data_IF_138544077957
#
_entry.id   IF_138544077957
#
_cell.length_a   1.000
_cell.length_b   1.000
_cell.length_c   1.000
_cell.angle_alpha   90.00
_cell.angle_beta   90.00
_cell.angle_gamma   90.00
#
_symmetry.space_group_name_H-M   'P 1'
#
loop_
_entity.id
_entity.type
_entity.pdbx_description
1 polymer ?
2 non-polymer ?
3 water ?
#
# COMPACT_ATOMS: atom_id res chain seq x y z
N UNK A 8 30.44 -26.74 2.24
CA UNK A 8 29.79 -27.52 3.33
C UNK A 8 30.76 -28.57 3.87
N UNK A 9 30.97 -28.55 5.18
CA UNK A 9 31.88 -29.49 5.82
C UNK A 9 31.13 -30.51 6.68
N UNK A 10 31.88 -31.40 7.33
CA UNK A 10 31.30 -32.39 8.23
C UNK A 10 30.60 -31.54 9.27
N UNK A 11 31.36 -30.61 9.83
CA UNK A 11 30.89 -29.68 10.85
C UNK A 11 29.43 -29.35 10.71
N UNK A 12 29.13 -28.47 9.76
CA UNK A 12 27.79 -28.00 9.51
C UNK A 12 26.71 -29.05 9.55
N UNK A 13 26.83 -30.07 8.71
CA UNK A 13 25.79 -31.07 8.71
C UNK A 13 25.37 -31.44 10.16
N UNK A 14 26.31 -31.92 10.98
CA UNK A 14 25.94 -32.34 12.33
C UNK A 14 25.26 -31.21 13.07
N UNK A 15 25.75 -29.99 12.89
CA UNK A 15 25.15 -28.85 13.58
C UNK A 15 23.64 -28.70 13.39
N UNK A 16 23.21 -28.95 12.17
CA UNK A 16 21.82 -28.87 11.78
C UNK A 16 20.96 -29.88 12.55
N UNK A 17 21.61 -30.96 13.02
CA UNK A 17 20.93 -32.05 13.72
C UNK A 17 20.59 -31.69 15.14
N UNK A 18 21.34 -30.72 15.69
CA UNK A 18 21.17 -30.29 17.08
C UNK A 18 19.76 -29.87 17.51
N UNK A 19 19.33 -28.69 17.07
CA UNK A 19 18.00 -28.20 17.46
C UNK A 19 16.95 -29.25 17.11
N UNK A 20 17.31 -30.21 16.27
CA UNK A 20 16.36 -31.25 15.91
C UNK A 20 16.02 -32.01 17.18
N UNK A 21 17.07 -32.47 17.86
CA UNK A 21 16.94 -33.18 19.12
C UNK A 21 16.31 -32.16 20.07
N UNK A 22 17.01 -31.03 20.24
CA UNK A 22 16.56 -29.96 21.14
C UNK A 22 16.33 -28.57 20.52
N UNK A 23 15.09 -28.05 20.63
CA UNK A 23 14.74 -26.73 20.08
C UNK A 23 15.36 -25.60 20.89
N UNK A 24 16.52 -25.08 20.50
CA UNK A 24 17.14 -23.99 21.25
C UNK A 24 16.50 -22.68 20.78
N UNK A 25 15.55 -22.17 21.56
CA UNK A 25 14.83 -20.92 21.20
C UNK A 25 14.98 -19.89 22.32
N UNK A 26 15.43 -20.37 23.47
CA UNK A 26 15.64 -19.50 24.62
C UNK A 26 16.46 -18.28 24.16
N UNK A 27 17.63 -18.57 23.58
CA UNK A 27 18.53 -17.53 23.10
C UNK A 27 17.99 -16.11 22.96
N UNK A 28 17.18 -15.89 21.94
CA UNK A 28 16.62 -14.56 21.68
C UNK A 28 15.12 -14.54 21.65
N UNK A 29 14.57 -13.41 21.22
CA UNK A 29 13.13 -13.24 21.16
C UNK A 29 12.41 -13.99 20.03
N UNK A 30 12.39 -15.31 20.09
CA UNK A 30 11.71 -16.02 19.01
C UNK A 30 10.22 -15.91 19.19
N UNK A 31 9.45 -16.21 18.17
CA UNK A 31 8.01 -16.08 18.26
C UNK A 31 7.26 -17.13 17.46
N UNK A 32 6.19 -17.70 18.02
CA UNK A 32 5.46 -18.71 17.25
C UNK A 32 4.87 -17.93 16.12
N UNK A 33 4.18 -18.59 15.22
CA UNK A 33 3.63 -17.91 14.07
C UNK A 33 2.63 -18.84 13.44
N UNK A 34 2.88 -20.15 13.57
CA UNK A 34 2.01 -21.15 12.96
C UNK A 34 2.22 -22.53 13.58
N UNK A 35 1.18 -23.36 13.47
CA UNK A 35 1.18 -24.74 13.94
C UNK A 35 0.24 -25.51 13.01
N UNK A 36 0.74 -26.57 12.38
CA UNK A 36 -0.06 -27.31 11.41
C UNK A 36 0.49 -28.72 11.17
N UNK A 37 -0.40 -29.64 10.80
CA UNK A 37 -0.05 -31.03 10.54
C UNK A 37 0.94 -31.59 11.60
N UNK A 38 1.10 -30.86 12.72
CA UNK A 38 2.06 -31.19 13.78
C UNK A 38 3.38 -30.42 13.54
N UNK A 39 3.26 -29.16 13.12
CA UNK A 39 4.42 -28.32 12.81
C UNK A 39 4.29 -26.83 13.19
N UNK A 40 5.33 -26.30 13.84
CA UNK A 40 5.33 -24.91 14.29
C UNK A 40 6.46 -24.10 13.70
N UNK A 41 6.17 -22.83 13.43
CA UNK A 41 7.15 -21.93 12.82
C UNK A 41 7.50 -20.70 13.64
N UNK A 42 8.73 -20.66 14.12
CA UNK A 42 9.17 -19.53 14.91
C UNK A 42 9.94 -18.59 14.03
N UNK A 43 10.03 -17.34 14.47
CA UNK A 43 10.78 -16.36 13.71
C UNK A 43 11.43 -15.29 14.57
N UNK A 44 12.65 -14.92 14.20
CA UNK A 44 13.40 -13.93 14.93
C UNK A 44 13.63 -12.77 14.00
N UNK A 45 13.29 -11.58 14.48
CA UNK A 45 13.46 -10.38 13.70
C UNK A 45 14.68 -9.51 14.03
N UNK A 46 15.65 -9.43 13.11
CA UNK A 46 16.81 -8.58 13.32
C UNK A 46 16.23 -7.20 13.17
N UNK A 47 16.14 -6.49 14.29
CA UNK A 47 15.56 -5.15 14.31
C UNK A 47 16.26 -4.09 13.50
N UNK A 48 17.52 -4.30 13.14
CA UNK A 48 18.24 -3.32 12.35
C UNK A 48 17.83 -3.44 10.89
N UNK A 49 17.85 -4.67 10.41
CA UNK A 49 17.51 -4.91 9.03
C UNK A 49 16.04 -5.14 8.78
N UNK A 50 15.31 -5.59 9.80
CA UNK A 50 13.89 -5.86 9.60
C UNK A 50 13.76 -7.22 8.94
N UNK A 51 14.88 -7.92 8.82
CA UNK A 51 14.84 -9.24 8.20
C UNK A 51 14.40 -10.27 9.23
N UNK A 52 14.06 -11.47 8.76
CA UNK A 52 13.62 -12.50 9.67
C UNK A 52 14.43 -13.76 9.59
N UNK A 53 14.28 -14.56 10.62
CA UNK A 53 15.00 -15.81 10.72
C UNK A 53 13.90 -16.74 11.08
N UNK A 54 13.72 -17.82 10.35
CA UNK A 54 12.69 -18.74 10.75
C UNK A 54 13.24 -20.05 11.26
N UNK A 55 12.44 -20.74 12.05
CA UNK A 55 12.86 -21.99 12.61
C UNK A 55 11.65 -22.90 12.66
N UNK A 56 11.82 -24.13 12.19
CA UNK A 56 10.71 -25.04 12.15
C UNK A 56 10.97 -26.38 12.81
N UNK A 57 9.96 -26.85 13.54
CA UNK A 57 9.98 -28.13 14.23
C UNK A 57 8.62 -28.72 13.99
N UNK A 58 8.50 -30.01 14.26
CA UNK A 58 7.22 -30.64 14.07
C UNK A 58 7.37 -32.07 13.65
N UNK A 59 6.25 -32.70 13.39
CA UNK A 59 6.27 -34.07 12.99
C UNK A 59 5.28 -34.16 11.88
N UNK A 60 5.59 -35.06 10.95
CA UNK A 60 4.72 -35.30 9.83
C UNK A 60 4.49 -36.79 9.82
N UNK A 61 3.41 -37.29 10.42
CA UNK A 61 3.17 -38.73 10.35
C UNK A 61 2.80 -38.98 8.92
N UNK A 62 3.02 -40.21 8.48
CA UNK A 62 2.70 -40.62 7.11
C UNK A 62 3.80 -40.22 6.10
N UNK A 63 4.96 -39.78 6.60
CA UNK A 63 6.04 -39.37 5.71
C UNK A 63 7.33 -40.11 6.00
N UNK A 64 7.54 -41.21 5.29
CA UNK A 64 8.75 -41.98 5.49
C UNK A 64 9.91 -40.97 5.50
N UNK A 65 10.62 -40.85 6.64
CA UNK A 65 11.76 -39.93 6.80
C UNK A 65 12.62 -40.08 5.54
N UNK A 66 12.68 -41.30 5.04
CA UNK A 66 13.46 -41.61 3.84
C UNK A 66 12.82 -40.97 2.63
N UNK A 67 11.49 -41.04 2.55
CA UNK A 67 10.75 -40.47 1.42
C UNK A 67 10.95 -38.98 1.38
N UNK A 68 10.51 -38.34 2.45
CA UNK A 68 10.60 -36.92 2.60
C UNK A 68 11.92 -36.35 2.01
N UNK A 69 13.03 -36.96 2.43
CA UNK A 69 14.35 -36.57 2.00
C UNK A 69 14.49 -36.72 0.50
N UNK A 70 14.14 -37.90 -0.01
CA UNK A 70 14.24 -38.14 -1.44
C UNK A 70 13.38 -37.08 -2.15
N UNK A 71 12.13 -36.94 -1.70
CA UNK A 71 11.20 -35.98 -2.29
C UNK A 71 11.75 -34.59 -2.20
N UNK A 72 12.56 -34.35 -1.20
CA UNK A 72 13.11 -33.02 -1.03
C UNK A 72 14.19 -32.65 -2.05
N UNK A 73 14.75 -33.65 -2.71
CA UNK A 73 15.81 -33.40 -3.70
C UNK A 73 15.32 -33.65 -5.12
N UNK A 74 14.14 -34.28 -5.26
CA UNK A 74 13.60 -34.61 -6.58
C UNK A 74 12.90 -33.44 -7.22
N UNK A 75 13.68 -32.63 -7.93
CA UNK A 75 13.16 -31.48 -8.65
C UNK A 75 12.11 -31.94 -9.66
N UNK A 76 12.51 -32.74 -10.66
CA UNK A 76 11.59 -33.20 -11.69
C UNK A 76 10.18 -33.43 -11.13
N UNK A 77 10.13 -34.04 -9.95
CA UNK A 77 8.86 -34.34 -9.33
C UNK A 77 8.38 -33.13 -8.56
N UNK A 78 9.26 -32.55 -7.77
CA UNK A 78 8.92 -31.37 -7.01
C UNK A 78 8.36 -30.32 -7.95
N UNK A 79 8.98 -30.13 -9.11
CA UNK A 79 8.53 -29.14 -10.09
C UNK A 79 7.10 -29.46 -10.45
N UNK A 80 6.89 -30.75 -10.62
CA UNK A 80 5.63 -31.31 -11.04
C UNK A 80 4.44 -31.08 -10.11
N UNK A 81 4.66 -31.08 -8.80
CA UNK A 81 3.55 -30.92 -7.84
C UNK A 81 3.51 -29.68 -6.96
N UNK A 82 4.61 -28.93 -6.89
CA UNK A 82 4.65 -27.75 -6.03
C UNK A 82 4.10 -26.49 -6.67
N UNK A 83 2.81 -26.24 -6.47
CA UNK A 83 2.13 -25.06 -7.01
C UNK A 83 2.88 -23.71 -6.97
N UNK A 84 3.94 -23.58 -6.18
CA UNK A 84 4.68 -22.31 -6.15
C UNK A 84 6.00 -22.28 -6.86
N UNK A 85 6.31 -23.34 -7.60
CA UNK A 85 7.55 -23.43 -8.34
C UNK A 85 7.30 -23.01 -9.81
N UNK A 86 7.89 -21.88 -10.19
CA UNK A 86 7.76 -21.34 -11.53
C UNK A 86 8.81 -22.00 -12.42
N UNK A 87 10.05 -21.99 -11.98
CA UNK A 87 11.12 -22.62 -12.75
C UNK A 87 12.04 -23.28 -11.75
N UNK A 88 12.66 -24.39 -12.15
CA UNK A 88 13.55 -25.12 -11.26
C UNK A 88 14.40 -26.14 -12.00
N UNK A 89 15.71 -26.11 -11.78
CA UNK A 89 16.60 -27.07 -12.44
C UNK A 89 17.98 -27.12 -11.82
N UNK A 90 18.62 -28.28 -11.94
CA UNK A 90 19.94 -28.48 -11.35
C UNK A 90 21.02 -28.66 -12.39
N UNK A 91 22.25 -28.35 -11.99
CA UNK A 91 23.39 -28.51 -12.87
C UNK A 91 24.63 -28.75 -12.03
N UNK A 92 25.57 -29.48 -12.60
CA UNK A 92 26.82 -29.76 -11.92
C UNK A 92 27.74 -28.64 -12.34
N UNK A 93 28.34 -28.00 -11.35
CA UNK A 93 29.27 -26.91 -11.59
C UNK A 93 30.46 -27.35 -10.74
N UNK A 94 31.57 -27.68 -11.40
CA UNK A 94 32.73 -28.19 -10.69
C UNK A 94 32.22 -29.53 -10.14
N UNK A 95 32.46 -29.79 -8.86
CA UNK A 95 32.02 -31.08 -8.35
C UNK A 95 30.70 -31.06 -7.63
N UNK A 96 30.19 -29.85 -7.42
CA UNK A 96 28.94 -29.71 -6.68
C UNK A 96 27.68 -29.39 -7.49
N UNK A 97 26.55 -29.74 -6.89
CA UNK A 97 25.22 -29.55 -7.46
C UNK A 97 24.65 -28.16 -7.18
N UNK A 98 24.54 -27.33 -8.20
CA UNK A 98 24.01 -25.98 -8.01
C UNK A 98 22.55 -25.96 -8.45
N UNK A 99 21.70 -25.32 -7.65
CA UNK A 99 20.28 -25.26 -7.95
C UNK A 99 19.77 -23.90 -8.32
N UNK A 100 18.91 -23.86 -9.32
CA UNK A 100 18.29 -22.64 -9.71
C UNK A 100 16.84 -22.90 -9.39
N UNK A 101 16.20 -21.93 -8.75
CA UNK A 101 14.81 -22.06 -8.34
C UNK A 101 14.10 -20.72 -8.49
N UNK A 102 12.89 -20.68 -9.07
CA UNK A 102 12.14 -19.45 -9.22
C UNK A 102 10.92 -19.64 -8.36
N UNK A 103 10.62 -18.64 -7.54
CA UNK A 103 9.47 -18.72 -6.66
C UNK A 103 8.27 -17.83 -7.03
N UNK A 104 7.05 -18.39 -7.12
CA UNK A 104 5.86 -17.57 -7.47
C UNK A 104 5.41 -16.62 -6.37
N UNK A 105 5.46 -15.32 -6.68
CA UNK A 105 5.03 -14.23 -5.81
C UNK A 105 3.79 -13.66 -6.47
N UNK A 106 2.79 -13.33 -5.65
CA UNK A 106 1.52 -12.78 -6.08
C UNK A 106 1.79 -11.54 -6.84
N UNK A 107 1.15 -11.37 -7.99
CA UNK A 107 1.33 -10.14 -8.73
C UNK A 107 0.53 -9.15 -7.89
N UNK A 108 1.06 -7.91 -7.80
CA UNK A 108 2.18 -7.22 -8.44
C UNK A 108 3.65 -7.66 -8.19
N UNK A 109 3.99 -8.01 -6.94
CA UNK A 109 5.37 -8.45 -6.62
C UNK A 109 6.06 -9.35 -7.65
N UNK A 110 7.36 -9.13 -7.77
CA UNK A 110 8.18 -9.88 -8.69
C UNK A 110 8.44 -11.23 -8.07
N UNK A 111 8.51 -12.28 -8.88
CA UNK A 111 8.80 -13.58 -8.31
C UNK A 111 10.19 -13.38 -7.67
N UNK A 112 10.78 -14.44 -7.16
CA UNK A 112 12.11 -14.36 -6.58
C UNK A 112 12.87 -15.54 -7.12
N UNK A 113 14.14 -15.41 -7.44
CA UNK A 113 14.83 -16.62 -7.88
C UNK A 113 16.13 -16.84 -7.12
N UNK A 114 16.46 -18.10 -6.91
CA UNK A 114 17.65 -18.46 -6.16
C UNK A 114 18.60 -19.36 -6.92
N UNK A 115 19.89 -19.14 -6.67
CA UNK A 115 20.97 -19.91 -7.24
C UNK A 115 21.67 -20.32 -5.97
N UNK A 116 21.81 -21.62 -5.75
CA UNK A 116 22.43 -22.08 -4.52
C UNK A 116 23.01 -23.48 -4.54
N UNK A 117 23.90 -23.71 -3.59
CA UNK A 117 24.57 -24.99 -3.42
C UNK A 117 23.78 -25.76 -2.40
N UNK A 118 23.28 -26.92 -2.82
CA UNK A 118 22.46 -27.82 -2.00
C UNK A 118 23.21 -29.11 -1.75
N UNK A 119 23.13 -29.62 -0.52
CA UNK A 119 23.82 -30.86 -0.22
C UNK A 119 23.19 -31.66 0.89
N UNK A 120 22.94 -32.94 0.64
CA UNK A 120 22.36 -33.83 1.63
C UNK A 120 23.35 -34.89 2.07
N UNK A 121 23.17 -35.33 3.29
CA UNK A 121 24.00 -36.38 3.85
C UNK A 121 23.19 -37.18 4.85
N UNK A 122 23.17 -38.49 4.70
CA UNK A 122 22.43 -39.30 5.64
C UNK A 122 23.40 -39.71 6.74
N UNK A 123 23.06 -39.29 7.97
CA UNK A 123 23.90 -39.54 9.13
C UNK A 123 23.56 -40.79 9.95
N UNK A 124 24.60 -41.38 10.53
CA UNK A 124 24.49 -42.62 11.32
C UNK A 124 24.46 -42.48 12.86
N UNK A 125 24.49 -41.23 13.33
CA UNK A 125 24.47 -40.94 14.73
C UNK A 125 23.64 -41.93 15.55
N UNK A 126 24.26 -42.54 16.55
CA UNK A 126 23.61 -43.53 17.45
C UNK A 126 22.74 -44.56 16.75
N UNK A 127 23.21 -45.05 15.61
CA UNK A 127 22.47 -46.01 14.82
C UNK A 127 21.16 -45.38 14.42
N UNK A 128 21.21 -44.08 14.12
CA UNK A 128 20.02 -43.37 13.67
C UNK A 128 20.25 -42.65 12.36
N UNK A 129 19.38 -42.92 11.37
CA UNK A 129 19.47 -42.26 10.06
C UNK A 129 18.79 -40.92 10.27
N UNK A 130 19.58 -39.86 10.11
CA UNK A 130 19.11 -38.51 10.28
C UNK A 130 19.40 -37.77 9.01
N UNK A 131 18.42 -37.78 8.10
CA UNK A 131 18.59 -37.14 6.81
C UNK A 131 18.76 -35.63 6.97
N UNK A 132 19.95 -35.11 6.65
CA UNK A 132 20.26 -33.69 6.76
C UNK A 132 20.67 -33.06 5.41
N UNK A 133 20.05 -31.92 5.05
CA UNK A 133 20.36 -31.24 3.79
C UNK A 133 20.72 -29.79 4.08
N UNK A 134 21.67 -29.23 3.32
CA UNK A 134 22.13 -27.85 3.50
C UNK A 134 21.95 -27.02 2.23
N UNK A 135 21.71 -25.72 2.40
CA UNK A 135 21.50 -24.80 1.27
C UNK A 135 22.23 -23.47 1.40
N UNK A 136 22.99 -23.11 0.37
CA UNK A 136 23.76 -21.87 0.42
C UNK A 136 23.67 -21.13 -0.88
N UNK A 137 23.56 -19.82 -0.80
CA UNK A 137 23.47 -19.05 -2.02
C UNK A 137 24.86 -18.92 -2.62
N UNK A 138 24.95 -19.00 -3.94
CA UNK A 138 26.25 -18.90 -4.61
C UNK A 138 26.03 -18.16 -5.91
N UNK A 139 27.04 -18.03 -6.78
CA UNK A 139 26.87 -17.27 -8.02
C UNK A 139 27.55 -17.86 -9.29
N UNK A 140 27.11 -17.45 -10.48
CA UNK A 140 27.68 -17.96 -11.71
C UNK A 140 27.67 -17.03 -12.91
N UNK A 141 28.86 -16.71 -13.39
CA UNK A 141 29.00 -15.84 -14.53
C UNK A 141 27.90 -16.10 -15.60
N UNK A 142 27.73 -17.36 -16.00
CA UNK A 142 26.76 -17.72 -17.03
C UNK A 142 25.33 -17.64 -16.55
N UNK A 143 25.13 -17.55 -15.24
CA UNK A 143 23.77 -17.48 -14.74
C UNK A 143 23.53 -16.19 -13.98
N UNK A 144 23.58 -15.08 -14.71
CA UNK A 144 23.38 -13.80 -14.09
C UNK A 144 21.94 -13.56 -13.69
N UNK A 145 21.67 -12.38 -13.14
CA UNK A 145 20.31 -12.03 -12.70
C UNK A 145 19.33 -11.93 -13.86
N UNK A 146 18.02 -11.95 -13.56
CA UNK A 146 16.98 -11.85 -14.60
C UNK A 146 16.16 -10.57 -14.41
N UNK A 147 15.59 -10.06 -15.49
CA UNK A 147 14.76 -8.87 -15.38
C UNK A 147 13.32 -9.30 -15.10
N UNK A 148 12.72 -8.63 -14.11
CA UNK A 148 11.35 -8.93 -13.70
C UNK A 148 11.34 -9.80 -12.45
N UNK A 149 12.31 -10.71 -12.38
CA UNK A 149 12.49 -11.65 -11.28
C UNK A 149 13.63 -11.15 -10.39
N UNK A 150 13.38 -11.11 -9.07
CA UNK A 150 14.38 -10.67 -8.09
C UNK A 150 15.38 -11.76 -7.62
N UNK A 151 16.66 -11.64 -7.96
CA UNK A 151 17.67 -12.62 -7.55
C UNK A 151 18.08 -12.46 -6.08
N UNK A 152 17.70 -13.43 -5.25
CA UNK A 152 18.05 -13.44 -3.83
C UNK A 152 19.54 -13.85 -3.71
N UNK A 153 20.38 -12.94 -3.24
CA UNK A 153 21.80 -13.25 -3.13
C UNK A 153 22.24 -13.70 -1.73
N UNK A 154 21.37 -13.52 -0.73
CA UNK A 154 21.65 -13.97 0.64
C UNK A 154 20.58 -14.98 1.01
N UNK A 155 20.97 -16.23 1.20
CA UNK A 155 20.04 -17.29 1.53
C UNK A 155 20.77 -18.51 2.06
N UNK A 156 20.19 -19.10 3.09
CA UNK A 156 20.75 -20.31 3.65
C UNK A 156 19.73 -21.00 4.51
N UNK A 157 19.64 -22.31 4.34
CA UNK A 157 18.65 -23.13 5.02
C UNK A 157 19.26 -24.49 5.30
N UNK A 158 18.68 -25.21 6.26
CA UNK A 158 19.14 -26.55 6.60
C UNK A 158 17.89 -27.24 7.08
N UNK A 159 17.75 -28.49 6.70
CA UNK A 159 16.60 -29.27 7.09
C UNK A 159 17.07 -30.57 7.70
N UNK A 160 16.47 -30.95 8.82
CA UNK A 160 16.84 -32.18 9.46
C UNK A 160 15.62 -33.05 9.56
N UNK A 161 15.74 -34.24 8.98
CA UNK A 161 14.70 -35.24 8.98
C UNK A 161 15.13 -36.40 9.87
N UNK A 162 14.16 -37.13 10.39
CA UNK A 162 14.44 -38.25 11.28
C UNK A 162 13.15 -38.99 11.53
N UNK A 163 13.25 -40.27 11.88
CA UNK A 163 12.01 -40.99 12.11
C UNK A 163 11.48 -40.51 13.40
N UNK A 164 10.17 -40.67 13.57
CA UNK A 164 9.50 -40.27 14.78
C UNK A 164 9.16 -41.55 15.54
N UNK A 165 9.70 -42.68 15.03
CA UNK A 165 9.46 -43.98 15.64
C UNK A 165 8.26 -44.74 15.04
N UNK A 166 7.17 -43.98 14.81
CA UNK A 166 5.94 -44.52 14.25
C UNK A 166 5.95 -44.52 12.73
N UNK A 167 4.93 -43.87 12.17
CA UNK A 167 4.73 -43.80 10.72
C UNK A 167 5.40 -42.62 10.05
N UNK A 168 5.46 -41.49 10.74
CA UNK A 168 6.04 -40.32 10.15
C UNK A 168 7.50 -40.01 10.40
N UNK A 169 7.80 -38.71 10.50
CA UNK A 169 9.15 -38.23 10.71
C UNK A 169 9.18 -36.89 11.41
N UNK A 170 10.10 -36.79 12.35
CA UNK A 170 10.31 -35.61 13.17
C UNK A 170 11.30 -34.78 12.40
N UNK A 171 11.06 -33.48 12.35
CA UNK A 171 11.95 -32.60 11.60
C UNK A 171 12.25 -31.21 12.21
N UNK A 172 13.41 -30.69 11.84
CA UNK A 172 13.87 -29.39 12.28
C UNK A 172 14.41 -28.65 11.07
N UNK A 173 14.09 -27.37 10.94
CA UNK A 173 14.56 -26.58 9.81
C UNK A 173 14.90 -25.15 10.16
N UNK A 174 16.00 -24.68 9.58
CA UNK A 174 16.48 -23.31 9.78
C UNK A 174 16.44 -22.57 8.46
N UNK A 175 15.88 -21.36 8.44
CA UNK A 175 15.81 -20.63 7.21
C UNK A 175 16.13 -19.16 7.36
N UNK A 176 16.66 -18.60 6.28
CA UNK A 176 17.00 -17.20 6.21
C UNK A 176 17.44 -16.80 4.82
N UNK A 177 16.92 -15.68 4.37
CA UNK A 177 17.27 -15.13 3.10
C UNK A 177 16.80 -13.70 3.14
N UNK A 178 17.40 -12.89 2.30
CA UNK A 178 17.06 -11.48 2.17
C UNK A 178 16.36 -11.40 0.81
N UNK A 179 15.02 -11.27 0.81
CA UNK A 179 14.12 -11.18 -0.35
C UNK A 179 14.28 -10.01 -1.30
N UNK A 180 15.24 -9.13 -1.03
CA UNK A 180 15.44 -8.00 -1.93
C UNK A 180 14.25 -7.05 -2.04
N UNK A 181 13.33 -7.16 -1.09
CA UNK A 181 12.16 -6.31 -1.07
C UNK A 181 11.37 -6.48 0.21
N UNK A 182 10.44 -5.58 0.48
CA UNK A 182 9.62 -5.67 1.68
C UNK A 182 8.48 -6.65 1.57
N UNK A 183 8.38 -7.57 2.52
CA UNK A 183 7.32 -8.56 2.50
C UNK A 183 6.15 -8.00 3.27
N UNK A 184 5.03 -7.70 2.58
CA UNK A 184 3.85 -7.15 3.24
C UNK A 184 3.34 -8.13 4.26
N UNK A 185 2.93 -7.63 5.41
CA UNK A 185 2.43 -8.46 6.50
C UNK A 185 1.21 -9.32 6.16
N UNK A 186 0.45 -8.92 5.15
CA UNK A 186 -0.71 -9.72 4.77
C UNK A 186 -0.17 -11.01 4.14
N UNK A 187 0.91 -10.86 3.39
CA UNK A 187 1.55 -11.98 2.73
C UNK A 187 1.97 -12.96 3.81
N UNK A 188 2.52 -12.44 4.89
CA UNK A 188 2.91 -13.32 5.97
C UNK A 188 1.64 -13.99 6.50
N UNK A 189 0.61 -13.18 6.72
CA UNK A 189 -0.68 -13.66 7.21
C UNK A 189 -1.29 -14.77 6.34
N UNK A 190 -1.13 -14.63 5.03
CA UNK A 190 -1.63 -15.64 4.08
C UNK A 190 -0.70 -16.84 4.19
N UNK A 191 0.59 -16.58 4.13
CA UNK A 191 1.57 -17.64 4.22
C UNK A 191 1.22 -18.45 5.45
N UNK A 192 1.09 -17.74 6.56
CA UNK A 192 0.78 -18.30 7.87
C UNK A 192 -0.58 -18.96 7.99
N UNK A 193 -1.62 -18.18 7.78
CA UNK A 193 -2.98 -18.66 7.89
C UNK A 193 -3.53 -19.58 6.78
N UNK A 194 -2.91 -19.58 5.61
CA UNK A 194 -3.39 -20.45 4.54
C UNK A 194 -2.25 -21.08 3.73
N UNK A 195 -1.38 -20.22 3.22
CA UNK A 195 -0.25 -20.66 2.42
C UNK A 195 0.34 -21.99 2.85
N UNK A 196 1.10 -21.98 3.94
CA UNK A 196 1.77 -23.18 4.42
C UNK A 196 0.88 -24.38 4.71
N UNK A 197 -0.12 -24.23 5.59
CA UNK A 197 -1.03 -25.34 5.89
C UNK A 197 -1.31 -26.15 4.62
N UNK A 198 -1.71 -25.46 3.56
CA UNK A 198 -2.02 -26.12 2.31
C UNK A 198 -0.79 -26.78 1.73
N UNK A 199 0.32 -26.06 1.76
CA UNK A 199 1.56 -26.61 1.24
C UNK A 199 1.84 -27.95 1.88
N UNK A 200 1.95 -27.93 3.21
CA UNK A 200 2.20 -29.14 3.99
C UNK A 200 1.18 -30.22 3.64
N UNK A 201 -0.03 -29.77 3.34
CA UNK A 201 -1.07 -30.67 2.96
C UNK A 201 -0.72 -31.28 1.61
N UNK A 202 -0.51 -30.41 0.64
CA UNK A 202 -0.17 -30.86 -0.70
C UNK A 202 1.05 -31.73 -0.74
N UNK A 203 1.96 -31.50 0.21
CA UNK A 203 3.19 -32.26 0.25
C UNK A 203 3.01 -33.67 0.76
N UNK A 204 2.13 -33.81 1.75
CA UNK A 204 1.79 -35.09 2.34
C UNK A 204 1.20 -35.94 1.23
N UNK A 205 0.23 -35.35 0.54
CA UNK A 205 -0.44 -36.00 -0.57
C UNK A 205 0.70 -36.44 -1.50
N UNK A 206 1.68 -35.56 -1.65
CA UNK A 206 2.84 -35.77 -2.50
C UNK A 206 3.70 -36.97 -2.11
N UNK A 207 3.66 -37.35 -0.84
CA UNK A 207 4.43 -38.48 -0.35
C UNK A 207 3.75 -39.79 -0.67
N UNK A 208 2.52 -39.88 -0.18
CA UNK A 208 1.68 -41.05 -0.37
C UNK A 208 1.61 -41.46 -1.83
N UNK A 209 1.79 -40.48 -2.71
CA UNK A 209 1.72 -40.70 -4.16
C UNK A 209 3.07 -40.81 -4.88
N UNK A 210 4.11 -41.12 -4.13
CA UNK A 210 5.43 -41.23 -4.70
C UNK A 210 5.65 -42.58 -5.38
N UNK B 8 -29.74 26.11 -9.07
CA UNK B 8 -29.24 26.95 -7.93
C UNK B 8 -30.32 27.87 -7.33
N UNK B 9 -30.78 27.52 -6.13
CA UNK B 9 -31.82 28.28 -5.44
C UNK B 9 -31.28 29.46 -4.64
N UNK B 10 -32.17 30.34 -4.21
CA UNK B 10 -31.76 31.52 -3.48
C UNK B 10 -31.38 31.06 -2.08
N UNK B 11 -32.12 30.08 -1.62
CA UNK B 11 -31.90 29.57 -0.29
C UNK B 11 -30.45 29.08 -0.15
N UNK B 12 -30.01 28.33 -1.15
CA UNK B 12 -28.67 27.80 -1.14
C UNK B 12 -27.59 28.87 -0.94
N UNK B 13 -27.78 30.05 -1.53
CA UNK B 13 -26.82 31.15 -1.38
C UNK B 13 -26.75 31.62 0.06
N UNK B 14 -27.92 31.77 0.69
CA UNK B 14 -27.97 32.19 2.08
C UNK B 14 -27.33 31.16 3.00
N UNK B 15 -27.63 29.89 2.75
CA UNK B 15 -27.08 28.81 3.55
C UNK B 15 -25.60 29.11 3.78
N UNK B 16 -24.90 29.45 2.70
CA UNK B 16 -23.49 29.75 2.77
C UNK B 16 -23.25 31.12 3.41
N UNK B 17 -24.03 32.10 2.96
CA UNK B 17 -23.90 33.44 3.53
C UNK B 17 -23.93 33.29 5.05
N UNK B 18 -24.75 32.35 5.48
CA UNK B 18 -24.94 32.06 6.88
C UNK B 18 -23.67 31.62 7.60
N UNK B 19 -23.20 30.40 7.35
CA UNK B 19 -22.02 29.93 8.07
C UNK B 19 -20.92 30.95 8.08
N UNK B 20 -20.95 31.86 7.12
CA UNK B 20 -19.96 32.95 7.03
C UNK B 20 -19.99 33.73 8.34
N UNK B 21 -21.20 34.02 8.81
CA UNK B 21 -21.44 34.72 10.06
C UNK B 21 -21.08 33.83 11.26
N UNK B 22 -21.66 32.64 11.28
CA UNK B 22 -21.39 31.69 12.38
C UNK B 22 -21.16 30.25 11.85
N UNK B 23 -20.07 29.61 12.30
CA UNK B 23 -19.75 28.24 11.91
C UNK B 23 -20.85 27.28 12.40
N UNK B 24 -21.04 26.17 11.69
CA UNK B 24 -22.04 25.17 12.04
C UNK B 24 -21.32 23.82 12.23
N UNK B 25 -20.98 23.46 13.47
CA UNK B 25 -20.22 22.22 13.73
C UNK B 25 -20.57 21.55 15.07
N UNK B 26 -21.53 22.12 15.78
CA UNK B 26 -21.92 21.59 17.08
C UNK B 26 -22.61 20.23 16.94
N UNK B 27 -23.58 20.18 16.03
CA UNK B 27 -24.33 18.96 15.84
C UNK B 27 -23.58 17.74 15.34
N UNK B 28 -22.28 17.87 15.03
CA UNK B 28 -21.50 16.75 14.53
C UNK B 28 -20.10 16.56 15.12
N UNK B 29 -19.44 15.52 14.62
CA UNK B 29 -18.10 15.16 15.04
C UNK B 29 -17.11 15.88 14.12
N UNK B 30 -17.44 17.11 13.77
CA UNK B 30 -16.57 17.90 12.90
C UNK B 30 -15.24 18.08 13.58
N UNK B 31 -14.19 17.45 13.07
CA UNK B 31 -12.89 17.60 13.70
C UNK B 31 -12.00 18.56 12.93
N UNK B 32 -11.18 19.32 13.68
CA UNK B 32 -10.25 20.25 13.05
C UNK B 32 -9.15 19.40 12.48
N UNK B 33 -8.37 19.97 11.58
CA UNK B 33 -7.36 19.17 10.92
C UNK B 33 -6.21 20.04 10.47
N UNK B 34 -6.51 21.30 10.24
CA UNK B 34 -5.48 22.21 9.79
C UNK B 34 -5.71 23.64 10.21
N UNK B 35 -4.61 24.38 10.31
CA UNK B 35 -4.64 25.79 10.63
C UNK B 35 -3.43 26.37 9.91
N UNK B 36 -3.64 27.51 9.23
CA UNK B 36 -2.57 28.22 8.50
C UNK B 36 -3.07 29.59 8.16
N UNK B 37 -2.15 30.55 8.11
CA UNK B 37 -2.47 31.92 7.76
C UNK B 37 -3.88 32.25 8.24
N UNK B 38 -4.19 31.86 9.47
CA UNK B 38 -5.52 32.12 9.99
C UNK B 38 -6.58 31.49 9.12
N UNK B 39 -6.50 30.16 9.01
CA UNK B 39 -7.44 29.35 8.26
C UNK B 39 -7.60 28.09 9.07
N UNK B 40 -8.81 27.53 9.03
CA UNK B 40 -9.06 26.34 9.80
C UNK B 40 -9.97 25.42 9.01
N UNK B 41 -9.47 24.27 8.63
CA UNK B 41 -10.29 23.37 7.86
C UNK B 41 -10.68 22.21 8.75
N UNK B 42 -11.99 22.01 8.86
CA UNK B 42 -12.57 20.96 9.67
C UNK B 42 -13.05 19.91 8.71
N UNK B 43 -13.32 18.72 9.22
CA UNK B 43 -13.86 17.70 8.34
C UNK B 43 -14.78 16.79 9.10
N UNK B 44 -15.69 16.17 8.38
CA UNK B 44 -16.64 15.26 9.00
C UNK B 44 -16.56 13.94 8.25
N UNK B 45 -16.31 12.85 8.98
CA UNK B 45 -16.25 11.55 8.36
C UNK B 45 -17.69 11.03 8.34
N UNK B 46 -17.98 10.20 7.35
CA UNK B 46 -19.30 9.63 7.25
C UNK B 46 -19.16 8.12 7.37
N UNK B 47 -18.80 7.70 8.59
CA UNK B 47 -18.60 6.31 8.97
C UNK B 47 -19.15 5.21 8.05
N UNK B 48 -20.30 5.46 7.42
CA UNK B 48 -20.90 4.47 6.51
C UNK B 48 -20.17 4.32 5.18
N UNK B 49 -19.68 5.43 4.63
CA UNK B 49 -18.98 5.39 3.35
C UNK B 49 -17.50 5.75 3.37
N UNK B 50 -17.03 6.32 4.48
CA UNK B 50 -15.64 6.70 4.59
C UNK B 50 -15.41 8.03 3.91
N UNK B 51 -16.43 8.56 3.26
CA UNK B 51 -16.32 9.85 2.58
C UNK B 51 -16.37 11.02 3.56
N UNK B 52 -15.64 12.07 3.25
CA UNK B 52 -15.56 13.22 4.13
C UNK B 52 -16.16 14.51 3.54
N UNK B 53 -16.53 15.41 4.45
CA UNK B 53 -17.07 16.72 4.14
C UNK B 53 -16.13 17.72 4.76
N UNK B 54 -15.95 18.86 4.12
CA UNK B 54 -15.05 19.83 4.68
C UNK B 54 -15.71 21.17 4.82
N UNK B 55 -15.11 22.01 5.64
CA UNK B 55 -15.58 23.36 5.85
C UNK B 55 -14.33 24.17 6.10
N UNK B 56 -14.35 25.42 5.67
CA UNK B 56 -13.22 26.28 5.84
C UNK B 56 -13.63 27.62 6.39
N UNK B 57 -12.88 28.11 7.37
CA UNK B 57 -13.17 29.39 7.95
C UNK B 57 -11.85 30.07 8.18
N UNK B 58 -11.93 31.38 8.37
CA UNK B 58 -10.73 32.15 8.60
C UNK B 58 -10.71 33.43 7.80
N UNK B 59 -9.53 34.05 7.79
CA UNK B 59 -9.27 35.30 7.09
C UNK B 59 -7.98 35.25 6.29
N UNK B 60 -7.98 35.92 5.14
CA UNK B 60 -6.80 36.02 4.29
C UNK B 60 -6.64 37.50 4.11
N UNK B 61 -5.94 38.13 5.05
CA UNK B 61 -5.69 39.57 4.99
C UNK B 61 -4.74 39.72 3.83
N UNK B 62 -4.58 40.94 3.32
CA UNK B 62 -3.70 41.18 2.18
C UNK B 62 -4.36 40.68 0.88
N UNK B 63 -5.63 40.28 0.97
CA UNK B 63 -6.40 39.80 -0.19
C UNK B 63 -7.82 40.32 -0.06
N UNK B 64 -8.13 41.42 -0.76
CA UNK B 64 -9.45 42.04 -0.70
C UNK B 64 -10.55 41.12 -1.24
N UNK B 65 -11.67 41.01 -0.51
CA UNK B 65 -12.83 40.18 -0.86
C UNK B 65 -13.18 40.22 -2.35
N UNK B 66 -13.31 41.43 -2.85
CA UNK B 66 -13.68 41.68 -4.24
C UNK B 66 -12.61 41.11 -5.21
N UNK B 67 -11.35 41.24 -4.83
CA UNK B 67 -10.28 40.73 -5.66
C UNK B 67 -10.24 39.21 -5.56
N UNK B 68 -10.16 38.69 -4.34
CA UNK B 68 -10.12 37.24 -4.13
C UNK B 68 -11.22 36.61 -4.97
N UNK B 69 -12.43 37.13 -4.80
CA UNK B 69 -13.62 36.66 -5.51
C UNK B 69 -13.41 36.59 -7.00
N UNK B 70 -12.71 37.56 -7.56
CA UNK B 70 -12.47 37.55 -9.01
C UNK B 70 -11.54 36.47 -9.45
N UNK B 71 -10.49 36.22 -8.67
CA UNK B 71 -9.53 35.20 -9.00
C UNK B 71 -10.22 33.87 -9.00
N UNK B 72 -11.03 33.63 -7.97
CA UNK B 72 -11.72 32.36 -7.85
C UNK B 72 -12.48 32.05 -9.12
N UNK B 73 -12.85 33.11 -9.83
CA UNK B 73 -13.62 33.03 -11.04
C UNK B 73 -12.83 32.98 -12.33
N UNK B 74 -11.59 33.45 -12.25
CA UNK B 74 -10.72 33.51 -13.42
C UNK B 74 -9.96 32.26 -13.81
N UNK B 75 -10.53 31.48 -14.72
CA UNK B 75 -9.96 30.23 -15.17
C UNK B 75 -8.61 30.43 -15.86
N UNK B 76 -8.56 31.41 -16.74
CA UNK B 76 -7.36 31.68 -17.50
C UNK B 76 -6.16 31.84 -16.60
N UNK B 77 -6.32 32.75 -15.66
CA UNK B 77 -5.31 33.09 -14.70
C UNK B 77 -5.05 31.93 -13.75
N UNK B 78 -6.10 31.21 -13.37
CA UNK B 78 -5.99 30.09 -12.46
C UNK B 78 -5.12 29.04 -13.10
N UNK B 79 -5.39 28.77 -14.37
CA UNK B 79 -4.62 27.76 -15.09
C UNK B 79 -3.15 28.17 -15.08
N UNK B 80 -2.95 29.47 -15.04
CA UNK B 80 -1.63 30.08 -15.08
C UNK B 80 -0.81 30.08 -13.80
N UNK B 81 -1.46 30.02 -12.63
CA UNK B 81 -0.70 30.00 -11.37
C UNK B 81 -0.93 28.74 -10.50
N UNK B 82 -2.07 28.09 -10.64
CA UNK B 82 -2.35 26.89 -9.86
C UNK B 82 -1.65 25.71 -10.53
N UNK B 83 -0.67 25.13 -9.85
CA UNK B 83 0.07 24.01 -10.39
C UNK B 83 -0.61 22.65 -10.29
N UNK B 84 -1.85 22.61 -9.79
CA UNK B 84 -2.55 21.35 -9.65
C UNK B 84 -3.58 21.20 -10.74
N UNK B 85 -3.71 22.25 -11.54
CA UNK B 85 -4.66 22.24 -12.65
C UNK B 85 -4.00 21.63 -13.88
N UNK B 86 -4.51 20.49 -14.32
CA UNK B 86 -3.98 19.81 -15.50
C UNK B 86 -4.57 20.42 -16.76
N UNK B 87 -5.86 20.70 -16.71
CA UNK B 87 -6.57 21.29 -17.83
C UNK B 87 -7.81 21.97 -17.28
N UNK B 88 -8.05 23.21 -17.70
CA UNK B 88 -9.20 23.97 -17.24
C UNK B 88 -9.83 24.93 -18.25
N UNK B 89 -11.13 24.78 -18.51
CA UNK B 89 -11.85 25.66 -19.42
C UNK B 89 -13.36 25.71 -19.13
N UNK B 90 -13.99 26.86 -19.46
CA UNK B 90 -15.43 27.10 -19.25
C UNK B 90 -16.24 27.09 -20.55
N UNK B 91 -17.57 27.00 -20.43
CA UNK B 91 -18.45 27.01 -21.61
C UNK B 91 -19.92 27.21 -21.24
N UNK B 92 -20.74 27.64 -22.21
CA UNK B 92 -22.17 27.84 -21.96
C UNK B 92 -22.98 26.61 -22.37
N UNK B 93 -23.97 26.26 -21.58
CA UNK B 93 -24.84 25.12 -21.88
C UNK B 93 -26.17 25.63 -21.35
N UNK B 94 -27.11 25.92 -22.25
CA UNK B 94 -28.38 26.51 -21.86
C UNK B 94 -27.93 27.91 -21.50
N UNK B 95 -28.54 28.52 -20.50
CA UNK B 95 -28.08 29.85 -20.13
C UNK B 95 -26.83 29.78 -19.26
N UNK B 96 -26.67 28.66 -18.57
CA UNK B 96 -25.56 28.44 -17.67
C UNK B 96 -24.15 28.25 -18.26
N UNK B 97 -23.17 28.30 -17.37
CA UNK B 97 -21.76 28.10 -17.72
C UNK B 97 -21.33 26.80 -17.08
N UNK B 98 -20.71 25.93 -17.85
CA UNK B 98 -20.24 24.68 -17.30
C UNK B 98 -18.73 24.69 -17.35
N UNK B 99 -18.11 24.30 -16.23
CA UNK B 99 -16.67 24.26 -16.10
C UNK B 99 -16.14 22.84 -16.10
N UNK B 100 -14.96 22.68 -16.68
CA UNK B 100 -14.31 21.39 -16.77
C UNK B 100 -13.02 21.59 -16.03
N UNK B 101 -12.71 20.72 -15.06
CA UNK B 101 -11.48 20.89 -14.27
C UNK B 101 -10.74 19.57 -13.96
N UNK B 102 -9.49 19.44 -14.41
CA UNK B 102 -8.75 18.23 -14.19
C UNK B 102 -7.78 18.55 -13.12
N UNK B 103 -7.80 17.74 -12.07
CA UNK B 103 -6.82 17.89 -11.00
C UNK B 103 -5.64 16.86 -10.95
N UNK B 104 -4.39 17.31 -10.93
CA UNK B 104 -3.21 16.42 -10.84
C UNK B 104 -3.21 15.65 -9.51
N UNK B 105 -3.04 14.34 -9.62
CA UNK B 105 -2.97 13.47 -8.47
C UNK B 105 -1.64 12.74 -8.55
N UNK B 106 -1.00 12.54 -7.40
CA UNK B 106 0.28 11.87 -7.26
C UNK B 106 0.23 10.53 -7.94
N UNK B 107 1.14 10.28 -8.86
CA UNK B 107 1.15 8.99 -9.54
C UNK B 107 1.63 8.01 -8.50
N UNK B 108 1.15 6.76 -8.53
CA UNK B 108 0.22 6.13 -9.46
C UNK B 108 -1.19 6.67 -9.59
N UNK B 109 -1.68 7.36 -8.59
CA UNK B 109 -3.05 7.86 -8.64
C UNK B 109 -3.41 8.63 -9.89
N UNK B 110 -4.49 8.21 -10.52
CA UNK B 110 -4.94 8.89 -11.71
C UNK B 110 -5.51 10.24 -11.29
N UNK B 111 -5.48 11.21 -12.19
CA UNK B 111 -6.01 12.53 -11.87
C UNK B 111 -7.48 12.40 -11.58
N UNK B 112 -8.15 13.55 -11.55
CA UNK B 112 -9.58 13.60 -11.32
C UNK B 112 -10.15 14.74 -12.14
N UNK B 113 -11.16 14.48 -12.94
CA UNK B 113 -11.75 15.59 -13.67
C UNK B 113 -13.17 15.84 -13.22
N UNK B 114 -13.54 17.12 -13.24
CA UNK B 114 -14.84 17.56 -12.80
C UNK B 114 -15.56 18.29 -13.91
N UNK B 115 -16.87 18.06 -14.02
CA UNK B 115 -17.73 18.73 -14.99
C UNK B 115 -18.83 19.31 -14.12
N UNK B 116 -18.95 20.63 -14.03
CA UNK B 116 -19.95 21.18 -13.13
C UNK B 116 -20.45 22.59 -13.37
N UNK B 117 -21.51 22.91 -12.63
CA UNK B 117 -22.14 24.22 -12.69
C UNK B 117 -21.62 25.12 -11.60
N UNK B 118 -21.33 26.36 -11.99
CA UNK B 118 -20.78 27.36 -11.08
C UNK B 118 -21.57 28.63 -11.26
N UNK B 119 -22.02 29.24 -10.17
CA UNK B 119 -22.76 30.50 -10.27
C UNK B 119 -22.36 31.45 -9.15
N UNK B 120 -21.89 32.64 -9.54
CA UNK B 120 -21.46 33.62 -8.57
C UNK B 120 -22.41 34.78 -8.39
N UNK B 121 -22.83 35.01 -7.16
CA UNK B 121 -23.70 36.15 -6.91
C UNK B 121 -23.02 37.03 -5.90
N UNK B 122 -23.17 38.34 -6.07
CA UNK B 122 -22.58 39.30 -5.15
C UNK B 122 -23.68 39.86 -4.24
N UNK B 123 -23.78 39.33 -3.02
CA UNK B 123 -24.81 39.76 -2.11
C UNK B 123 -24.56 41.02 -1.26
N UNK B 124 -25.67 41.56 -0.73
CA UNK B 124 -25.66 42.75 0.11
C UNK B 124 -26.29 42.49 1.49
N UNK B 125 -26.06 41.31 2.06
CA UNK B 125 -26.65 40.99 3.36
C UNK B 125 -26.34 42.08 4.37
N UNK B 126 -27.38 42.74 4.90
CA UNK B 126 -27.26 43.78 5.93
C UNK B 126 -26.29 44.90 5.59
N UNK B 127 -26.32 45.35 4.35
CA UNK B 127 -25.41 46.41 3.95
C UNK B 127 -24.02 45.83 3.87
N UNK B 128 -23.91 44.56 4.24
CA UNK B 128 -22.65 43.83 4.20
C UNK B 128 -22.61 43.26 2.80
N UNK B 129 -21.48 43.44 2.10
CA UNK B 129 -21.33 42.89 0.76
C UNK B 129 -20.59 41.55 0.84
N UNK B 130 -21.34 40.48 0.57
CA UNK B 130 -20.82 39.12 0.63
C UNK B 130 -20.69 38.58 -0.77
N UNK B 131 -19.52 38.08 -1.16
CA UNK B 131 -19.35 37.48 -2.48
C UNK B 131 -19.58 35.98 -2.32
N UNK B 132 -20.61 35.48 -2.97
CA UNK B 132 -20.95 34.08 -2.88
C UNK B 132 -20.82 33.30 -4.15
N UNK B 133 -20.33 32.08 -4.04
CA UNK B 133 -20.15 31.26 -5.21
C UNK B 133 -20.54 29.82 -4.93
N UNK B 134 -21.26 29.21 -5.86
CA UNK B 134 -21.70 27.84 -5.68
C UNK B 134 -21.38 27.03 -6.92
N UNK B 135 -21.20 25.72 -6.71
CA UNK B 135 -20.89 24.84 -7.79
C UNK B 135 -21.43 23.47 -7.48
N UNK B 136 -21.84 22.77 -8.51
CA UNK B 136 -22.33 21.42 -8.32
C UNK B 136 -22.25 20.67 -9.62
N UNK B 137 -22.07 19.36 -9.53
CA UNK B 137 -21.95 18.46 -10.70
C UNK B 137 -23.08 18.38 -11.64
N UNK B 138 -22.76 18.37 -12.92
CA UNK B 138 -23.78 18.33 -13.95
C UNK B 138 -23.14 17.58 -15.05
N UNK B 139 -23.91 16.80 -15.80
CA UNK B 139 -23.35 15.99 -16.86
C UNK B 139 -23.71 16.48 -18.22
N UNK B 140 -22.92 16.11 -19.21
CA UNK B 140 -23.13 16.49 -20.59
C UNK B 140 -22.68 15.38 -21.49
N UNK B 141 -23.51 15.04 -22.47
CA UNK B 141 -23.23 13.99 -23.44
C UNK B 141 -21.95 14.21 -24.27
N UNK B 142 -21.68 15.47 -24.65
CA UNK B 142 -20.46 15.81 -25.40
C UNK B 142 -19.24 15.67 -24.50
N UNK B 143 -19.40 15.84 -23.19
CA UNK B 143 -18.28 15.69 -22.30
C UNK B 143 -18.45 14.45 -21.44
N UNK B 144 -18.03 13.34 -22.04
CA UNK B 144 -18.11 12.04 -21.41
C UNK B 144 -16.85 11.80 -20.63
N UNK B 145 -16.78 10.66 -19.95
CA UNK B 145 -15.62 10.32 -19.15
C UNK B 145 -14.36 10.13 -20.00
N UNK B 146 -13.20 10.30 -19.36
CA UNK B 146 -11.91 10.12 -20.03
C UNK B 146 -11.26 8.88 -19.44
N UNK B 147 -10.52 8.15 -20.27
CA UNK B 147 -9.84 6.96 -19.81
C UNK B 147 -8.54 7.44 -19.20
N UNK B 148 -8.22 6.90 -18.02
CA UNK B 148 -7.02 7.32 -17.34
C UNK B 148 -7.36 8.37 -16.29
N UNK B 149 -8.44 9.11 -16.52
CA UNK B 149 -8.90 10.15 -15.59
C UNK B 149 -10.22 9.75 -14.95
N UNK B 150 -10.36 10.04 -13.66
CA UNK B 150 -11.54 9.72 -12.88
C UNK B 150 -12.55 10.84 -12.88
N UNK B 151 -13.65 10.63 -13.57
CA UNK B 151 -14.71 11.63 -13.61
C UNK B 151 -15.43 11.77 -12.26
N UNK B 152 -15.28 12.92 -11.62
CA UNK B 152 -15.95 13.11 -10.33
C UNK B 152 -17.43 13.43 -10.59
N UNK B 153 -18.29 12.44 -10.37
CA UNK B 153 -19.72 12.58 -10.61
C UNK B 153 -20.54 13.18 -9.49
N UNK B 154 -20.04 13.17 -8.28
CA UNK B 154 -20.77 13.80 -7.20
C UNK B 154 -19.85 14.89 -6.70
N UNK B 155 -20.34 16.13 -6.72
CA UNK B 155 -19.54 17.26 -6.26
C UNK B 155 -20.42 18.48 -6.01
N UNK B 156 -20.27 19.07 -4.84
CA UNK B 156 -21.02 20.26 -4.49
C UNK B 156 -20.13 21.11 -3.59
N UNK B 157 -20.07 22.41 -3.91
CA UNK B 157 -19.23 23.34 -3.17
C UNK B 157 -19.90 24.71 -3.03
N UNK B 158 -19.33 25.54 -2.16
CA UNK B 158 -19.82 26.88 -1.90
C UNK B 158 -18.72 27.65 -1.17
N UNK B 159 -18.57 28.91 -1.54
CA UNK B 159 -17.57 29.79 -0.95
C UNK B 159 -18.24 31.10 -0.57
N UNK B 160 -17.76 31.74 0.49
CA UNK B 160 -18.36 33.01 0.90
C UNK B 160 -17.33 34.01 1.39
N UNK B 161 -17.25 35.13 0.68
CA UNK B 161 -16.29 36.20 0.98
C UNK B 161 -16.85 37.50 1.53
N UNK B 162 -16.17 38.04 2.54
CA UNK B 162 -16.52 39.30 3.21
C UNK B 162 -15.19 39.99 3.44
N UNK B 163 -15.19 41.20 3.99
CA UNK B 163 -13.93 41.90 4.29
C UNK B 163 -13.47 41.60 5.70
N UNK B 164 -12.17 41.40 5.90
CA UNK B 164 -11.69 41.11 7.25
C UNK B 164 -11.79 42.38 8.11
N UNK B 165 -12.31 43.45 7.51
CA UNK B 165 -12.44 44.71 8.20
C UNK B 165 -11.26 45.58 7.80
N UNK B 166 -10.12 44.93 7.58
CA UNK B 166 -8.89 45.62 7.21
C UNK B 166 -8.65 45.62 5.68
N UNK B 167 -7.63 44.89 5.22
CA UNK B 167 -7.29 44.85 3.80
C UNK B 167 -7.51 43.49 3.15
N UNK B 168 -8.12 42.56 3.89
CA UNK B 168 -8.38 41.23 3.35
C UNK B 168 -9.83 40.77 3.46
N UNK B 169 -10.03 39.45 3.48
CA UNK B 169 -11.39 38.91 3.55
C UNK B 169 -11.67 37.79 4.56
N UNK B 170 -12.93 37.66 4.91
CA UNK B 170 -13.39 36.65 5.84
C UNK B 170 -14.05 35.66 4.92
N UNK B 171 -13.73 34.38 5.09
CA UNK B 171 -14.24 33.35 4.21
C UNK B 171 -14.86 32.13 4.87
N UNK B 172 -15.71 31.49 4.10
CA UNK B 172 -16.36 30.25 4.48
C UNK B 172 -16.51 29.43 3.21
N UNK B 173 -16.19 28.14 3.30
CA UNK B 173 -16.28 27.24 2.17
C UNK B 173 -16.77 25.91 2.66
N UNK B 174 -17.69 25.30 1.91
CA UNK B 174 -18.22 23.98 2.23
C UNK B 174 -17.85 23.14 1.04
N UNK B 175 -17.29 21.99 1.28
CA UNK B 175 -16.88 21.15 0.18
C UNK B 175 -17.23 19.69 0.36
N UNK B 176 -17.66 19.08 -0.72
CA UNK B 176 -17.97 17.66 -0.75
C UNK B 176 -17.94 17.10 -2.15
N UNK B 177 -17.37 15.92 -2.28
CA UNK B 177 -17.26 15.23 -3.55
C UNK B 177 -16.89 13.76 -3.30
N UNK B 178 -17.20 12.90 -4.24
CA UNK B 178 -16.84 11.51 -4.12
C UNK B 178 -15.64 11.36 -5.03
N UNK B 179 -14.43 11.29 -4.46
CA UNK B 179 -13.23 11.16 -5.29
C UNK B 179 -13.23 9.92 -6.16
N UNK B 180 -14.11 8.95 -5.85
CA UNK B 180 -14.19 7.74 -6.65
C UNK B 180 -12.97 6.85 -6.50
N UNK B 181 -12.42 6.87 -5.30
CA UNK B 181 -11.26 6.08 -5.02
C UNK B 181 -10.89 6.48 -3.61
N UNK B 182 -10.14 5.62 -2.93
CA UNK B 182 -9.74 5.90 -1.56
C UNK B 182 -8.61 6.92 -1.56
N UNK B 183 -8.55 7.73 -0.52
CA UNK B 183 -7.48 8.71 -0.40
C UNK B 183 -6.65 8.30 0.81
N UNK B 184 -5.35 8.01 0.59
CA UNK B 184 -4.43 7.60 1.64
C UNK B 184 -4.26 8.61 2.73
N UNK B 185 -4.33 8.14 3.96
CA UNK B 185 -4.15 9.03 5.07
C UNK B 185 -2.89 9.86 4.78
N UNK B 186 -1.85 9.23 4.24
CA UNK B 186 -0.63 9.96 3.97
C UNK B 186 -0.87 11.12 3.04
N UNK B 187 -1.88 11.00 2.20
CA UNK B 187 -2.11 12.08 1.27
C UNK B 187 -2.76 13.24 2.00
N UNK B 188 -3.64 12.91 2.94
CA UNK B 188 -4.31 13.93 3.73
C UNK B 188 -3.19 14.56 4.50
N UNK B 189 -2.40 13.73 5.17
CA UNK B 189 -1.31 14.26 5.94
C UNK B 189 -0.52 15.22 5.06
N UNK B 190 -0.18 14.80 3.85
CA UNK B 190 0.58 15.68 2.97
C UNK B 190 -0.10 17.03 2.77
N UNK B 191 -1.35 16.97 2.33
CA UNK B 191 -2.14 18.15 2.07
C UNK B 191 -2.25 19.08 3.26
N UNK B 192 -2.74 18.57 4.38
CA UNK B 192 -2.90 19.36 5.59
C UNK B 192 -1.58 20.02 6.03
N UNK B 193 -0.50 19.26 5.87
CA UNK B 193 0.81 19.71 6.29
C UNK B 193 1.57 20.57 5.27
N UNK B 194 1.63 20.13 4.03
CA UNK B 194 2.36 20.90 3.03
C UNK B 194 1.42 21.38 1.94
N UNK B 195 0.69 20.46 1.33
CA UNK B 195 -0.22 20.79 0.26
C UNK B 195 -0.97 22.11 0.40
N UNK B 196 -1.99 22.14 1.26
CA UNK B 196 -2.79 23.35 1.45
C UNK B 196 -1.94 24.58 1.77
N UNK B 197 -1.13 24.52 2.84
CA UNK B 197 -0.30 25.65 3.22
C UNK B 197 0.41 26.31 2.03
N UNK B 198 1.22 25.55 1.29
CA UNK B 198 1.93 26.11 0.16
C UNK B 198 0.94 26.67 -0.83
N UNK B 199 -0.17 25.97 -1.00
CA UNK B 199 -1.17 26.46 -1.93
C UNK B 199 -1.61 27.86 -1.56
N UNK B 200 -2.27 27.98 -0.43
CA UNK B 200 -2.74 29.27 0.05
C UNK B 200 -1.63 30.31 -0.12
N UNK B 201 -0.38 29.89 0.04
CA UNK B 201 0.76 30.79 -0.10
C UNK B 201 0.82 31.22 -1.56
N UNK B 202 0.97 30.26 -2.45
CA UNK B 202 1.04 30.50 -3.89
C UNK B 202 -0.07 31.39 -4.39
N UNK B 203 -1.21 31.31 -3.72
CA UNK B 203 -2.36 32.07 -4.14
C UNK B 203 -2.33 33.52 -3.76
N UNK B 204 -2.35 33.82 -2.47
CA UNK B 204 -2.33 35.19 -2.02
C UNK B 204 -1.29 35.90 -2.87
N UNK B 205 -0.15 35.27 -3.08
CA UNK B 205 0.90 35.83 -3.92
C UNK B 205 0.30 36.14 -5.30
N UNK B 206 -0.60 35.25 -5.75
CA UNK B 206 -1.26 35.39 -7.03
C UNK B 206 -2.14 36.65 -7.06
N UNK B 207 -2.70 36.99 -5.90
CA UNK B 207 -3.56 38.18 -5.76
C UNK B 207 -2.73 39.44 -5.87
N UNK B 208 -1.55 39.40 -5.27
CA UNK B 208 -0.65 40.52 -5.31
C UNK B 208 -0.23 40.66 -6.77
N UNK B 209 0.24 39.56 -7.37
CA UNK B 209 0.66 39.62 -8.78
C UNK B 209 -0.49 39.94 -9.73
N UNK B 210 -1.73 39.76 -9.27
CA UNK B 210 -2.92 39.97 -10.10
C UNK B 210 -3.14 41.37 -10.57
X LIG C 1 9.79 -24.20 1.39
X LIG C 1 8.58 -23.50 0.67
X LIG C 1 7.26 -24.28 0.88
X LIG C 1 12.97 -23.97 -0.75
X LIG C 1 14.01 -23.47 -1.76
X LIG C 1 12.51 -21.73 -2.64
X LIG C 1 14.90 -21.73 -3.07
X LIG C 1 14.16 -21.16 -0.94
X LIG C 1 5.22 -22.70 0.91
X LIG C 1 4.27 -21.78 0.11
X LIG C 1 4.47 -20.25 0.38
X LIG C 1 5.05 -19.45 -0.81
X LIG C 1 4.65 -17.95 -0.82
X LIG C 1 5.83 -17.04 -1.24
X LIG C 1 6.01 -15.79 -0.37
X LIG C 1 6.28 -16.13 1.15
X LIG C 1 6.78 -14.93 2.06
X LIG C 1 7.30 -15.26 3.49
X LIG C 1 6.63 -16.44 4.19
X LIG C 1 6.26 -16.13 5.65
X LIG C 1 6.51 -17.23 6.67
X LIG C 1 5.48 -18.38 6.60
X LIG C 1 4.73 -18.55 7.93
X LIG C 1 4.77 -19.98 8.38
X LIG C 1 9.47 -21.00 0.59
X LIG C 1 9.23 -19.59 1.07
X LIG C 1 10.28 -19.20 2.16
X LIG C 1 9.74 -19.38 3.59
X LIG C 1 10.40 -20.53 4.38
X LIG C 1 10.22 -20.38 5.91
X LIG C 1 8.98 -21.07 6.47
X LIG C 1 8.96 -22.56 6.18
X LIG C 1 7.60 -22.91 5.55
X LIG C 1 7.26 -24.12 5.05
X LIG C 1 8.20 -25.33 5.08
X LIG C 1 7.93 -26.11 6.38
X LIG C 1 7.89 -27.47 6.42
X LIG C 1 8.08 -28.34 5.19
X LIG C 1 9.52 -28.40 4.67
X LIG C 1 10.05 -29.83 4.68
X LIG C 1 9.97 -30.48 6.04
X LIG C 1 11.09 -31.49 6.26
X LIG C 1 13.87 -22.02 -2.09
X LIG C 1 8.54 -22.07 1.06
X LIG C 1 6.28 -23.46 0.15
X LIG C 1 5.15 -22.76 2.18
X LIG C 1 10.40 -21.24 -0.22
X LIG C 1 12.51 -25.73 1.89
X LIG C 1 11.05 -26.84 0.14
X LIG C 1 10.93 -24.27 0.43
X LIG C 1 12.98 -25.39 -0.53
X LIG C 1 11.83 -25.59 0.52
X LIG D 1 -9.36 24.28 -3.91
X LIG D 1 -8.08 23.36 -4.10
X LIG D 1 -6.83 24.05 -3.53
X LIG D 1 -11.78 23.64 -6.99
X LIG D 1 -12.57 23.02 -8.16
X LIG D 1 -11.12 21.08 -8.53
X LIG D 1 -13.30 21.18 -9.48
X LIG D 1 -13.11 20.83 -7.19
X LIG D 1 -4.87 22.49 -2.79
X LIG D 1 -3.84 21.39 -3.19
X LIG D 1 -4.41 19.95 -3.07
X LIG D 1 -4.63 19.27 -4.45
X LIG D 1 -4.45 17.75 -4.45
X LIG D 1 -5.78 17.04 -4.64
X LIG D 1 -6.04 15.85 -3.73
X LIG D 1 -6.49 16.26 -2.28
X LIG D 1 -7.56 15.36 -1.57
X LIG D 1 -8.51 16.13 -0.62
X LIG D 1 -7.81 16.99 0.43
X LIG D 1 -8.75 17.84 1.32
X LIG D 1 -8.14 18.17 2.66
X LIG D 1 -7.12 19.32 2.65
X LIG D 1 -6.47 19.45 4.01
X LIG D 1 -7.11 20.56 4.81
X LIG D 1 -8.83 20.79 -4.22
X LIG D 1 -8.88 19.43 -3.49
X LIG D 1 -10.18 19.29 -2.64
X LIG D 1 -10.02 19.84 -1.22
X LIG D 1 -11.07 20.90 -0.88
X LIG D 1 -11.34 20.98 0.65
X LIG D 1 -10.21 21.62 1.45
X LIG D 1 -9.97 23.06 1.05
X LIG D 1 -8.50 23.30 0.67
X LIG D 1 -8.02 24.51 0.33
X LIG D 1 -8.89 25.78 0.34
X LIG D 1 -9.07 26.30 1.78
X LIG D 1 -9.33 27.58 2.02
X LIG D 1 -9.49 28.55 0.86
X LIG D 1 -10.20 29.84 1.22
X LIG D 1 -10.14 30.79 0.02
X LIG D 1 -10.59 30.11 -1.23
X LIG D 1 -11.11 31.11 -2.26
X LIG D 1 -12.50 21.54 -8.31
X LIG D 1 -8.25 21.98 -3.53
X LIG D 1 -5.76 23.09 -3.85
X LIG D 1 -4.99 22.82 -1.58
X LIG D 1 -9.26 20.87 -5.40
X LIG D 1 -12.19 25.72 -4.47
X LIG D 1 -10.31 26.71 -5.81
X LIG D 1 -10.20 24.21 -5.16
X LIG D 1 -11.96 25.06 -6.83
X LIG D 1 -11.13 25.43 -5.57
#
# INVERSE_FOLDING_TARGET
XELAAGSFSEEQFWEACAELQQPALAGADWQLLVETSGISIYRLLDKKTGLYEYKVFGVLEDCSPTLLADIYMDSDYRKQWDQYVKELYEQECNGETVVYWEVKYPFPMSNRDYVYLRQRRDLDMEGRKIHVILARSTSMPQLGERSGVIRVKQYKQSLAIESDGKKGSKVFMYYFDNPGGQIPSWLINWAAKNGVPNFLKDMARACQNYLKKT
XELAAGSFSEEQFWEACAELQQPALAGADWQLLVETSGISIYRLLDKKTGLYEYKVFGVLEDCSPTLLADIYMDSDYRKQWDQYVKELYEQECNGETVVYWEVKYPFPMSNRDYVYLRQRRDLDMEGRKIHVILARSTSMPQLGERSGVIRVKQYKQSLAIESDGKKGSKVFMYYFDNPGGQIPSWLINWAAKNGVPNFLKDMARACQNYLKKT
CPL C1 C2 C3 C4 C5 C6 C7 C8 C11 C12 C13 C14 C15 C16 C17 C18 C19 C20 C21 C22 C23 C24 C25 C26 C31 C32 C33 C34 C35 C36 C37 C38 C39 C40 C41 C42 C43 C44 C45 C46 C47 C48 N O2 O3 O11 O31 O1P O2P O3P O4P P
CPL C1 C2 C3 C4 C5 C6 C7 C8 C11 C12 C13 C14 C15 C16 C17 C18 C19 C20 C21 C22 C23 C24 C25 C26 C31 C32 C33 C34 C35 C36 C37 C38 C39 C40 C41 C42 C43 C44 C45 C46 C47 C48 N O2 O3 O11 O31 O1P O2P O3P O4P P
#
